data_IF_327970094466
#
_entry.id   IF_327970094466
#
_cell.length_a   1.000
_cell.length_b   1.000
_cell.length_c   1.000
_cell.angle_alpha   90.00
_cell.angle_beta   90.00
_cell.angle_gamma   90.00
#
_symmetry.space_group_name_H-M   'P 1'
#
loop_
_entity.id
_entity.type
_entity.pdbx_description
1 polymer ?
#
# COMPACT_ATOMS: atom_id res chain seq x y z
N UNK A 1 21.34 10.38 -37.93
CA UNK A 1 19.50 9.42 -38.17
C UNK A 1 19.11 9.50 -39.71
N UNK A 2 19.25 8.82 -40.17
CA UNK A 2 18.70 8.38 -42.16
C UNK A 2 18.25 7.77 -42.25
N UNK A 3 18.00 7.14 -43.81
CA UNK A 3 17.44 5.98 -44.02
C UNK A 3 18.58 5.01 -44.01
N UNK A 4 17.70 3.89 -44.15
CA UNK A 4 18.68 2.40 -44.31
C UNK A 4 18.27 1.19 -44.39
N UNK A 5 18.50 0.22 -45.04
CA UNK A 5 17.20 -0.79 -45.29
C UNK A 5 16.85 -1.40 -44.33
N UNK A 6 15.54 -2.02 -44.56
CA UNK A 6 15.09 -3.20 -43.36
C UNK A 6 15.69 -3.98 -41.67
N UNK A 7 16.97 -4.44 -43.39
CA UNK A 7 18.14 -5.66 -42.89
C UNK A 7 19.00 -5.36 -42.10
N UNK A 8 19.80 -4.45 -42.39
CA UNK A 8 20.86 -3.43 -41.51
C UNK A 8 19.98 -2.68 -40.22
N UNK A 9 18.73 -2.33 -40.61
CA UNK A 9 18.51 -1.89 -39.24
C UNK A 9 17.96 -2.46 -38.02
N UNK A 10 17.56 -4.09 -38.30
CA UNK A 10 17.68 -4.80 -37.61
C UNK A 10 19.12 -5.45 -37.15
N UNK A 11 19.99 -5.06 -37.65
CA UNK A 11 21.41 -5.65 -37.39
C UNK A 11 21.75 -4.62 -36.53
N UNK A 12 21.75 -3.25 -36.60
CA UNK A 12 22.22 -1.94 -35.92
C UNK A 12 21.59 -2.27 -34.55
N UNK A 13 20.09 -2.28 -34.49
CA UNK A 13 19.54 -2.41 -33.49
C UNK A 13 19.97 -3.64 -32.22
N UNK A 14 20.36 -4.61 -32.90
CA UNK A 14 21.03 -6.33 -32.19
C UNK A 14 22.36 -5.34 -32.07
N UNK A 15 23.16 -4.77 -32.52
CA UNK A 15 24.60 -4.59 -32.17
C UNK A 15 24.33 -2.82 -30.91
N UNK A 16 23.28 -2.57 -31.36
CA UNK A 16 23.25 -1.25 -30.11
C UNK A 16 22.57 -2.08 -28.56
N UNK A 17 21.98 -2.55 -28.58
CA UNK A 17 21.96 -3.76 -27.43
C UNK A 17 22.54 -4.72 -27.08
N UNK A 18 23.54 -5.19 -27.79
CA UNK A 18 24.83 -5.57 -27.42
C UNK A 18 25.62 -4.79 -26.81
N UNK A 19 25.85 -3.66 -27.30
CA UNK A 19 26.83 -2.45 -26.32
C UNK A 19 25.62 -2.28 -25.37
N UNK A 20 24.79 -1.60 -25.21
CA UNK A 20 24.23 -1.42 -23.79
C UNK A 20 24.43 -2.10 -22.76
N UNK A 21 24.71 -3.39 -23.20
CA UNK A 21 24.55 -4.22 -22.24
C UNK A 21 26.08 -4.88 -21.85
N UNK A 22 26.95 -5.06 -22.72
CA UNK A 22 28.97 -5.01 -22.11
C UNK A 22 29.15 -4.03 -22.14
N UNK A 23 29.18 -2.63 -22.69
CA UNK A 23 29.94 -1.54 -22.83
C UNK A 23 29.40 0.11 -22.25
N UNK A 24 28.38 0.13 -21.34
CA UNK A 24 27.98 1.52 -20.65
C UNK A 24 28.20 2.38 -20.63
N UNK A 25 30.10 2.40 -21.03
CA UNK A 25 30.65 3.66 -21.08
C UNK A 25 30.23 4.57 -22.17
N UNK A 26 29.59 4.19 -23.68
CA UNK A 26 30.27 4.43 -25.03
C UNK A 26 28.06 4.50 -25.21
N UNK A 27 27.60 3.88 -24.30
CA UNK A 27 25.90 3.73 -24.43
C UNK A 27 25.13 4.29 -23.28
N UNK A 28 23.76 5.02 -22.88
CA UNK A 28 23.41 4.79 -21.67
C UNK A 28 22.62 3.25 -21.61
N UNK A 29 22.44 2.55 -20.33
CA UNK A 29 21.91 1.21 -19.92
C UNK A 29 20.45 1.49 -20.41
N UNK A 30 20.03 2.23 -20.55
CA UNK A 30 18.03 2.59 -19.93
C UNK A 30 18.49 3.46 -21.67
N UNK A 31 19.08 3.48 -22.03
CA UNK A 31 18.60 3.61 -23.87
C UNK A 31 17.36 2.56 -24.10
N UNK A 32 16.35 2.92 -25.20
CA UNK A 32 15.41 2.61 -25.42
C UNK A 32 15.47 2.80 -26.76
N UNK A 33 15.87 0.96 -27.52
CA UNK A 33 16.16 0.89 -28.63
C UNK A 33 14.80 0.02 -29.43
N UNK A 34 13.52 0.54 -29.99
CA UNK A 34 12.75 0.45 -30.87
C UNK A 34 12.97 0.37 -31.89
N UNK A 35 12.59 -1.03 -32.42
CA UNK A 35 12.75 -1.79 -33.52
C UNK A 35 11.41 -1.47 -33.97
N UNK A 36 10.74 -0.84 -35.02
CA UNK A 36 9.18 -1.35 -35.23
C UNK A 36 9.62 -1.93 -37.05
N UNK A 37 9.39 -3.15 -36.98
CA UNK A 37 9.51 -4.08 -38.23
C UNK A 37 8.38 -3.28 -39.64
N UNK A 38 8.78 -3.39 -40.75
CA UNK A 38 7.97 -3.33 -41.97
C UNK A 38 7.21 -4.45 -42.16
N UNK A 39 5.31 -3.74 -41.83
CA UNK A 39 4.73 -4.97 -42.05
C UNK A 39 3.15 -4.31 -42.68
N UNK A 40 2.62 -5.35 -43.28
CA UNK A 40 1.34 -5.27 -43.99
C UNK A 40 0.29 -3.78 -43.76
N UNK A 41 -0.31 -3.16 -44.88
CA UNK A 41 -1.16 -2.06 -44.61
C UNK A 41 -2.04 -2.29 -42.62
N UNK A 42 -2.05 -0.79 -41.98
CA UNK A 42 -2.58 -1.27 -40.72
C UNK A 42 -1.33 -1.10 -39.76
N UNK A 43 -0.35 -1.70 -39.64
CA UNK A 43 1.13 -1.22 -38.62
C UNK A 43 1.60 -0.29 -38.30
N UNK A 44 2.00 0.34 -37.89
CA UNK A 44 3.06 1.59 -37.48
C UNK A 44 3.75 1.58 -37.73
N UNK A 45 4.07 3.00 -38.36
CA UNK A 45 5.05 3.32 -39.36
C UNK A 45 6.08 2.88 -38.67
N UNK A 46 7.08 1.86 -40.12
CA UNK A 46 8.29 0.94 -39.54
C UNK A 46 9.55 2.25 -39.04
N UNK A 47 10.46 1.99 -38.21
CA UNK A 47 11.46 2.43 -38.01
C UNK A 47 12.52 2.12 -36.96
N UNK A 48 13.39 2.66 -36.48
CA UNK A 48 14.76 2.42 -35.71
C UNK A 48 14.56 3.52 -34.55
N UNK A 49 13.53 3.87 -33.92
CA UNK A 49 13.78 4.48 -32.93
C UNK A 49 14.53 4.23 -31.26
N UNK A 50 15.58 5.38 -31.19
CA UNK A 50 15.99 5.64 -30.36
C UNK A 50 15.62 6.64 -29.24
N UNK A 51 15.55 6.66 -27.63
CA UNK A 51 14.93 7.28 -26.85
C UNK A 51 15.96 7.15 -25.77
N UNK A 52 16.14 8.14 -25.36
CA UNK A 52 17.22 8.44 -24.37
C UNK A 52 16.83 9.76 -23.25
N UNK A 53 15.48 10.07 -23.28
CA UNK A 53 14.63 11.21 -22.97
C UNK A 53 15.09 10.73 -21.19
N UNK A 54 14.31 11.53 -20.32
CA UNK A 54 13.90 11.65 -19.17
C UNK A 54 12.42 11.27 -18.77
N UNK A 55 12.22 10.91 -17.82
CA UNK A 55 10.23 10.56 -17.44
C UNK A 55 9.79 9.35 -18.34
N UNK A 56 10.90 7.99 -18.71
CA UNK A 56 10.35 7.32 -19.45
C UNK A 56 10.28 5.77 -18.09
N UNK A 57 9.23 5.11 -18.91
CA UNK A 57 9.17 3.67 -18.11
C UNK A 57 10.15 2.84 -18.50
N UNK A 58 10.84 1.95 -18.04
CA UNK A 58 11.86 1.08 -18.02
C UNK A 58 11.50 0.05 -17.29
N UNK A 59 11.84 -1.12 -17.11
CA UNK A 59 11.83 -2.63 -16.71
C UNK A 59 13.27 -3.27 -17.09
N UNK A 60 13.73 -3.88 -15.81
CA UNK A 60 14.84 -4.92 -16.24
C UNK A 60 14.66 -6.28 -17.03
N UNK A 61 14.99 -7.12 -17.42
CA UNK A 61 15.16 -8.25 -18.22
C UNK A 61 16.30 -8.91 -18.73
N UNK A 62 16.88 -10.20 -18.28
CA UNK A 62 17.37 -10.93 -19.07
C UNK A 62 17.80 -10.77 -20.27
N UNK A 63 18.64 -10.53 -20.76
CA UNK A 63 19.55 -10.42 -22.06
C UNK A 63 19.79 -12.20 -22.19
N UNK A 64 19.21 -13.02 -23.41
CA UNK A 64 20.01 -14.51 -23.28
C UNK A 64 21.06 -14.39 -23.72
N UNK A 65 21.53 -13.57 -25.26
CA UNK A 65 22.78 -14.21 -25.50
C UNK A 65 23.87 -13.45 -24.84
N UNK A 66 23.72 -12.30 -23.58
CA UNK A 66 24.93 -12.18 -23.23
C UNK A 66 24.93 -12.58 -21.54
N UNK A 67 23.68 -12.85 -21.24
CA UNK A 67 23.49 -13.66 -19.80
C UNK A 67 23.49 -12.22 -18.55
N UNK A 68 22.86 -11.00 -19.28
CA UNK A 68 23.59 -10.12 -18.31
C UNK A 68 21.74 -9.21 -18.36
N UNK A 69 21.49 -8.40 -17.37
CA UNK A 69 20.15 -7.73 -17.39
C UNK A 69 20.41 -6.17 -18.06
N UNK A 70 19.51 -6.41 -18.95
CA UNK A 70 19.13 -5.13 -19.89
C UNK A 70 17.78 -4.26 -19.17
N UNK A 71 17.96 -3.26 -19.65
CA UNK A 71 16.74 -2.44 -19.26
C UNK A 71 16.25 -1.87 -20.58
N UNK A 72 14.89 -2.62 -20.56
CA UNK A 72 13.73 -2.30 -21.54
C UNK A 72 12.90 -1.34 -21.14
N UNK A 73 12.34 -0.19 -22.29
CA UNK A 73 11.14 0.24 -22.65
C UNK A 73 10.09 -0.34 -23.12
N UNK A 74 8.93 0.16 -22.88
CA UNK A 74 7.30 -0.24 -23.37
C UNK A 74 7.33 -0.03 -24.77
N UNK A 75 7.75 0.71 -25.60
CA UNK A 75 7.50 0.65 -27.19
C UNK A 75 8.33 -0.50 -28.32
N UNK A 76 9.57 -0.79 -27.01
CA UNK A 76 10.57 -1.59 -27.64
C UNK A 76 10.19 -3.49 -27.42
N UNK A 77 9.10 -3.88 -25.84
CA UNK A 77 9.01 -4.29 -25.62
C UNK A 77 7.35 -5.25 -26.37
N UNK A 78 7.06 -4.29 -27.20
CA UNK A 78 5.62 -4.67 -28.11
C UNK A 78 6.14 -5.45 -29.41
N UNK A 79 7.21 -5.51 -29.62
CA UNK A 79 8.15 -6.03 -30.84
C UNK A 79 8.86 -6.87 -30.15
N UNK A 80 9.05 -7.26 -28.96
CA UNK A 80 10.26 -8.31 -28.44
C UNK A 80 9.75 -9.82 -27.85
N UNK A 81 10.57 -10.69 -27.96
CA UNK A 81 9.89 -12.05 -27.63
C UNK A 81 10.35 -12.17 -26.52
N UNK A 82 9.80 -12.00 -25.46
CA UNK A 82 10.44 -11.98 -23.67
C UNK A 82 9.64 -13.71 -23.28
N UNK A 83 10.16 -14.62 -22.76
CA UNK A 83 10.10 -15.46 -21.77
C UNK A 83 9.43 -15.20 -20.85
N UNK A 84 8.62 -15.92 -19.64
CA UNK A 84 8.36 -15.23 -18.64
C UNK A 84 9.19 -16.54 -17.44
N UNK A 85 9.53 -17.77 -18.17
CA UNK A 85 10.00 -19.14 -17.40
C UNK A 85 10.62 -19.03 -18.47
N UNK A 86 11.30 -20.34 -17.97
CA UNK A 86 12.76 -20.83 -18.83
C UNK A 86 12.18 -21.94 -19.61
N UNK A 87 10.88 -22.63 -19.15
CA UNK A 87 10.53 -23.37 -20.08
C UNK A 87 9.67 -23.13 -21.27
N UNK A 88 9.27 -21.49 -21.14
CA UNK A 88 8.62 -21.04 -22.31
C UNK A 88 9.42 -20.26 -23.70
N UNK A 89 11.13 -20.68 -23.25
CA UNK A 89 12.11 -20.31 -24.53
C UNK A 89 11.88 -21.38 -25.21
N UNK A 90 11.87 -20.71 -26.71
CA UNK A 90 11.45 -20.91 -28.33
C UNK A 90 13.24 -20.51 -28.73
N UNK A 91 14.31 -21.86 -29.10
CA UNK A 91 15.25 -21.49 -29.38
C UNK A 91 15.07 -20.99 -31.03
N UNK A 92 15.84 -19.81 -30.98
CA UNK A 92 15.87 -19.11 -32.27
C UNK A 92 14.62 -17.81 -32.44
N UNK A 93 13.84 -17.72 -31.49
CA UNK A 93 13.14 -16.78 -31.36
C UNK A 93 12.79 -16.17 -29.87
N UNK A 94 13.20 -16.51 -29.11
CA UNK A 94 13.50 -15.73 -27.13
C UNK A 94 14.61 -15.32 -27.44
N UNK A 95 14.62 -13.93 -27.29
CA UNK A 95 15.91 -12.90 -26.98
C UNK A 95 15.57 -12.71 -25.65
N UNK A 96 14.89 -12.39 -24.58
CA UNK A 96 15.45 -11.91 -23.72
C UNK A 96 14.29 -12.73 -22.51
N UNK A 97 14.18 -12.86 -21.41
CA UNK A 97 13.85 -13.95 -20.37
C UNK A 97 13.40 -12.75 -19.02
N UNK A 98 12.52 -12.82 -18.32
CA UNK A 98 12.15 -12.21 -16.97
C UNK A 98 13.14 -12.63 -16.42
N UNK A 99 13.29 -11.93 -15.09
CA UNK A 99 14.35 -12.08 -13.89
C UNK A 99 13.57 -12.78 -13.38
N UNK A 100 12.10 -12.48 -12.81
CA UNK A 100 11.32 -13.35 -11.89
C UNK A 100 9.93 -13.03 -12.29
N UNK A 101 8.80 -13.46 -12.52
CA UNK A 101 7.71 -13.72 -13.42
C UNK A 101 7.05 -12.82 -12.00
N UNK A 102 7.25 -12.65 -10.91
CA UNK A 102 6.81 -11.74 -9.72
C UNK A 102 6.67 -10.63 -10.21
N UNK A 103 8.14 -9.77 -11.34
CA UNK A 103 8.06 -8.08 -11.72
C UNK A 103 7.10 -7.45 -12.10
N UNK A 104 6.26 -8.48 -12.80
CA UNK A 104 5.10 -7.63 -13.30
C UNK A 104 3.70 -7.54 -12.22
N UNK A 105 4.02 -7.44 -10.55
CA UNK A 105 2.56 -7.46 -10.18
C UNK A 105 3.37 -6.41 -9.02
N UNK A 106 2.72 -5.44 -8.72
CA UNK A 106 2.68 -4.62 -7.73
C UNK A 106 3.52 -4.68 -6.60
N UNK A 107 3.88 -4.07 -5.50
CA UNK A 107 4.18 -4.50 -4.22
C UNK A 107 3.12 -4.93 -3.59
N UNK A 108 2.22 -4.57 -3.24
CA UNK A 108 0.46 -4.60 -2.73
C UNK A 108 0.27 -6.16 -3.24
N UNK A 109 0.30 -6.30 -4.76
CA UNK A 109 -0.57 -7.42 -5.03
C UNK A 109 0.66 -8.81 -4.79
N UNK A 110 2.32 -7.97 -4.58
CA UNK A 110 2.92 -9.67 -4.32
C UNK A 110 3.11 -9.96 -2.76
N UNK A 111 2.52 -8.90 -2.23
CA UNK A 111 2.22 -9.27 -0.76
C UNK A 111 1.01 -10.41 -0.40
N UNK A 112 0.43 -10.87 -1.60
CA UNK A 112 -0.71 -11.79 -1.42
C UNK A 112 -0.29 -12.57 -1.37
N UNK A 113 -0.14 -13.79 -0.30
CA UNK A 113 0.26 -15.81 -0.30
C UNK A 113 -0.70 -15.78 -1.65
N UNK A 114 -0.09 -17.03 -2.04
CA UNK A 114 -0.91 -18.04 -3.02
C UNK A 114 -1.99 -17.23 -4.51
N UNK A 115 -1.20 -15.80 -4.70
CA UNK A 115 -2.03 -15.42 -5.31
C UNK A 115 -2.50 -15.67 -6.65
N UNK A 116 -1.82 -16.81 -7.13
CA UNK A 116 -2.18 -17.41 -8.56
C UNK A 116 -3.45 -18.83 -8.01
N UNK A 117 -3.78 -19.41 -6.97
CA UNK A 117 -4.82 -19.81 -6.33
C UNK A 117 -6.24 -19.12 -6.07
N UNK A 118 -6.25 -18.04 -6.54
CA UNK A 118 -7.30 -17.35 -6.26
C UNK A 118 -7.87 -16.85 -6.98
N UNK A 119 -9.24 -16.38 -7.44
CA UNK A 119 -9.54 -16.02 -8.71
C UNK A 119 -9.44 -13.90 -8.90
N UNK A 120 -8.94 -13.59 -9.99
CA UNK A 120 -8.40 -12.67 -10.24
C UNK A 120 -9.24 -11.40 -8.90
N UNK A 121 -10.48 -11.11 -9.70
CA UNK A 121 -11.17 -10.42 -8.45
C UNK A 121 -10.54 -10.24 -7.16
N UNK A 122 -10.81 -11.35 -6.21
CA UNK A 122 -10.07 -11.34 -5.37
C UNK A 122 -8.56 -10.72 -4.72
N UNK A 123 -7.68 -11.13 -5.52
CA UNK A 123 -6.40 -10.36 -5.49
C UNK A 123 -6.93 -8.87 -5.41
N UNK A 124 -7.71 -8.74 -6.57
CA UNK A 124 -7.57 -6.67 -6.66
C UNK A 124 -8.44 -5.82 -5.67
N UNK A 125 -9.41 -6.85 -4.75
CA UNK A 125 -10.09 -6.97 -3.68
C UNK A 125 -9.23 -6.40 -2.47
N UNK A 126 -8.31 -7.39 -2.67
CA UNK A 126 -7.20 -7.77 -1.20
C UNK A 126 -6.31 -6.40 -1.50
N UNK A 127 -5.82 -6.00 -2.55
CA UNK A 127 -4.84 -4.90 -2.71
C UNK A 127 -5.44 -3.40 -2.36
N UNK A 128 -7.00 -3.92 -2.52
CA UNK A 128 -7.51 -2.09 -2.09
C UNK A 128 -7.96 -2.13 -0.49
N UNK A 129 -8.53 -3.36 0.24
CA UNK A 129 -8.03 -3.54 1.12
C UNK A 129 -6.84 -3.76 2.26
N UNK A 130 -5.45 -3.97 1.69
CA UNK A 130 -4.02 -3.55 2.10
C UNK A 130 -4.16 -2.53 2.26
N UNK A 131 -4.80 -1.71 1.81
CA UNK A 131 -4.14 -0.14 1.93
C UNK A 131 -4.92 0.58 3.15
N UNK A 132 -6.21 0.03 3.02
CA UNK A 132 -7.19 0.41 4.18
C UNK A 132 -6.84 -0.21 5.96
N UNK A 133 -6.34 -1.26 5.84
CA UNK A 133 -6.01 -1.83 7.19
C UNK A 133 -5.24 -0.98 8.34
N UNK A 134 -5.95 -0.78 8.92
CA UNK A 134 -4.98 -0.07 10.20
C UNK A 134 -4.14 -1.27 10.78
N UNK A 135 -2.94 -0.73 10.40
CA UNK A 135 -1.43 -1.23 10.87
C UNK A 135 -0.70 -0.37 11.62
N UNK A 136 0.14 -0.83 11.50
CA UNK A 136 1.74 0.31 11.77
C UNK A 136 1.74 1.47 11.41
N UNK A 137 1.22 2.70 11.57
CA UNK A 137 1.47 3.75 10.48
C UNK A 137 2.55 5.04 10.55
N UNK A 138 3.60 5.09 11.68
CA UNK A 138 4.97 5.34 11.98
C UNK A 138 5.31 4.45 13.50
N UNK A 139 6.81 4.52 13.38
CA UNK A 139 7.48 4.33 14.85
C UNK A 139 7.55 5.37 15.43
N UNK A 140 7.81 6.74 14.98
CA UNK A 140 7.80 8.28 15.53
C UNK A 140 6.81 8.79 15.66
N UNK A 141 6.00 8.53 16.18
CA UNK A 141 4.14 8.52 16.71
C UNK A 141 3.99 9.90 17.43
N UNK A 142 5.26 9.89 18.58
CA UNK A 142 5.09 10.92 19.58
C UNK A 142 5.58 12.45 18.81
N UNK A 143 6.16 12.63 17.64
CA UNK A 143 6.62 13.61 16.94
C UNK A 143 6.03 13.81 15.79
N UNK A 144 4.63 13.21 15.52
CA UNK A 144 3.78 13.43 14.59
C UNK A 144 2.29 14.24 14.84
N UNK A 145 2.09 15.17 13.64
CA UNK A 145 0.88 15.69 14.36
C UNK A 145 -0.24 15.83 13.20
N UNK A 146 -0.57 14.38 12.86
CA UNK A 146 -1.16 14.21 11.41
C UNK A 146 -2.82 14.16 12.11
N UNK A 147 -3.66 14.54 11.10
CA UNK A 147 -5.06 14.94 11.71
C UNK A 147 -5.42 13.05 12.40
N UNK A 148 -5.25 12.23 11.20
CA UNK A 148 -6.03 11.17 11.99
C UNK A 148 -5.37 10.26 11.49
N UNK A 149 -4.61 9.13 12.56
CA UNK A 149 -3.83 7.60 12.71
C UNK A 149 -4.48 6.56 13.24
N UNK A 150 -4.53 5.53 12.43
CA UNK A 150 -4.70 4.43 12.99
C UNK A 150 -3.40 3.61 13.11
N UNK A 151 -3.96 2.52 14.35
CA UNK A 151 -3.06 2.32 14.89
C UNK A 151 -2.87 0.50 15.64
N UNK A 152 -2.92 -0.49 15.18
CA UNK A 152 -2.79 -1.52 15.62
C UNK A 152 -2.07 -1.82 16.77
N UNK A 153 -2.52 -2.26 18.08
CA UNK A 153 -1.70 -2.55 19.26
C UNK A 153 -0.75 -3.39 19.25
N UNK A 154 -1.10 -4.60 18.62
CA UNK A 154 -0.73 -6.04 19.31
C UNK A 154 -0.45 -6.29 17.54
N UNK A 155 0.45 -5.83 16.98
CA UNK A 155 0.59 -6.37 15.13
C UNK A 155 1.21 -7.79 15.41
N UNK A 156 0.97 -8.29 14.45
CA UNK A 156 1.80 -10.03 14.23
C UNK A 156 2.43 -9.54 12.73
N UNK A 157 3.63 -10.54 12.80
CA UNK A 157 4.21 -10.64 11.49
C UNK A 157 3.18 -11.93 10.51
N UNK A 158 2.93 -11.89 9.19
CA UNK A 158 2.73 -12.89 9.01
C UNK A 158 3.35 -14.33 8.98
N UNK A 159 2.62 -15.75 9.91
CA UNK A 159 3.15 -16.77 9.31
C UNK A 159 3.73 -17.58 8.10
N UNK A 160 2.80 -17.11 7.08
CA UNK A 160 2.97 -17.11 6.06
C UNK A 160 3.32 -16.04 5.41
N UNK A 161 4.37 -15.84 4.26
CA UNK A 161 5.08 -15.05 3.98
C UNK A 161 5.58 -14.98 2.25
N UNK A 162 5.78 -14.03 1.66
CA UNK A 162 6.20 -14.09 0.28
C UNK A 162 7.65 -13.52 0.39
N UNK A 163 8.62 -13.56 -0.65
CA UNK A 163 9.99 -13.37 -0.50
C UNK A 163 9.85 -12.00 -0.67
N UNK A 164 9.09 -11.27 -1.35
CA UNK A 164 8.97 -9.68 -1.29
C UNK A 164 8.99 -9.21 0.15
N UNK A 165 7.75 -10.20 0.82
CA UNK A 165 7.52 -9.33 2.37
C UNK A 165 8.80 -9.06 3.20
N UNK A 166 9.69 -10.04 3.15
CA UNK A 166 11.54 -10.21 3.59
C UNK A 166 12.10 -9.16 2.94
N UNK A 167 12.29 -8.74 1.87
CA UNK A 167 12.93 -7.96 0.78
C UNK A 167 12.48 -6.17 1.07
N UNK A 168 11.17 -6.31 1.19
CA UNK A 168 10.87 -4.54 1.67
C UNK A 168 10.67 -4.28 3.27
N UNK A 169 11.17 -5.72 4.31
CA UNK A 169 11.32 -5.89 5.62
C UNK A 169 9.62 -5.28 6.12
N UNK A 170 8.42 -5.68 5.42
CA UNK A 170 7.44 -5.58 5.90
C UNK A 170 7.17 -5.80 7.36
N UNK A 171 8.26 -6.63 7.84
CA UNK A 171 7.73 -7.53 9.28
C UNK A 171 8.54 -5.74 10.04
N UNK A 172 8.64 -4.61 9.97
CA UNK A 172 8.62 -3.44 10.53
C UNK A 172 7.73 -2.55 10.73
N UNK A 173 6.86 -2.62 9.73
CA UNK A 173 5.34 -2.29 9.63
C UNK A 173 4.23 -3.33 9.90
N UNK A 174 4.41 -3.93 10.34
CA UNK A 174 3.09 -5.04 10.89
C UNK A 174 1.83 -4.95 10.77
N UNK A 175 0.75 -5.38 9.72
CA UNK A 175 -0.14 -4.77 9.07
C UNK A 175 -1.55 -5.69 9.55
N UNK A 176 -1.31 -6.40 10.89
CA UNK A 176 -2.30 -7.42 11.04
C UNK A 176 -2.38 -8.59 12.00
N UNK A 177 -2.59 -9.19 12.57
CA UNK A 177 -2.54 -10.09 13.63
C UNK A 177 -3.07 -12.22 13.26
N UNK A 178 -1.99 -12.81 13.47
CA UNK A 178 -2.60 -14.00 12.77
C UNK A 178 -3.08 -14.77 13.99
N UNK A 179 -4.65 -15.06 13.46
CA UNK A 179 -5.57 -15.31 13.65
C UNK A 179 -6.11 -16.92 13.80
N UNK A 180 -6.58 -18.06 14.55
CA UNK A 180 -6.90 -19.40 14.11
C UNK A 180 -8.77 -19.36 13.76
N UNK A 181 -8.40 -19.62 12.45
CA UNK A 181 -9.94 -19.59 11.88
C UNK A 181 -10.34 -21.18 11.33
N UNK A 182 -11.54 -20.93 11.90
CA UNK A 182 -11.67 -22.37 11.36
C UNK A 182 -13.15 -22.22 11.28
N UNK A 183 -13.59 -23.10 9.83
CA UNK A 183 -14.37 -23.00 8.30
C UNK A 183 -15.82 -23.70 9.41
N UNK A 184 -16.65 -23.35 9.71
CA UNK A 184 -17.50 -24.55 9.80
C UNK A 184 -19.42 -23.30 9.97
N UNK A 185 -20.14 -24.20 9.99
CA UNK A 185 -21.75 -23.15 10.18
C UNK A 185 -21.92 -24.19 11.42
N UNK A 186 -21.99 -23.50 12.47
CA UNK A 186 -22.62 -23.73 13.89
C UNK A 186 -23.25 -22.80 14.49
N UNK A 187 -23.10 -21.50 14.56
CA UNK A 187 -23.75 -20.74 15.28
C UNK A 187 -25.23 -19.93 14.42
N UNK A 188 -25.27 -20.16 13.13
CA UNK A 188 -26.39 -19.35 11.99
C UNK A 188 -26.01 -17.62 11.72
N UNK A 189 -24.89 -17.20 12.70
CA UNK A 189 -25.05 -15.66 12.63
C UNK A 189 -23.81 -15.02 11.44
N UNK A 190 -22.97 -16.58 11.09
CA UNK A 190 -22.08 -16.30 9.99
C UNK A 190 -22.62 -16.46 8.69
N UNK A 191 -24.05 -15.95 8.31
CA UNK A 191 -24.31 -15.93 7.09
C UNK A 191 -23.89 -14.86 5.54
N UNK A 192 -23.64 -14.55 4.91
CA UNK A 192 -23.82 -13.63 3.75
C UNK A 192 -22.57 -12.71 4.04
N UNK A 193 -21.51 -13.71 4.18
CA UNK A 193 -20.09 -12.76 4.71
C UNK A 193 -19.92 -12.51 6.01
N UNK A 194 -20.72 -12.62 6.68
CA UNK A 194 -20.51 -12.28 7.74
C UNK A 194 -19.23 -13.37 9.26
N UNK A 195 -18.85 -12.90 9.98
CA UNK A 195 -18.04 -13.82 10.61
C UNK A 195 -17.67 -13.64 12.05
N UNK A 196 -17.68 -14.22 12.98
CA UNK A 196 -17.86 -14.35 14.45
C UNK A 196 -16.68 -14.47 15.25
N UNK A 197 -16.10 -13.35 15.96
CA UNK A 197 -14.93 -13.74 17.17
C UNK A 197 -15.54 -14.04 18.40
N UNK A 198 -14.28 -14.34 18.51
CA UNK A 198 -14.19 -15.29 20.02
C UNK A 198 -13.92 -14.25 21.46
N UNK A 199 -15.35 -14.11 21.32
CA UNK A 199 -15.75 -12.82 22.85
C UNK A 199 -14.26 -12.88 23.76
N UNK A 200 -13.56 -14.23 24.08
CA UNK A 200 -12.96 -14.27 25.59
C UNK A 200 -11.71 -14.01 24.68
N UNK A 201 -11.52 -13.86 23.91
CA UNK A 201 -10.09 -13.26 22.27
C UNK A 201 -9.90 -12.03 22.55
N UNK A 202 -11.46 -11.17 22.00
CA UNK A 202 -11.63 -10.18 22.50
C UNK A 202 -11.21 -8.81 23.63
N UNK A 203 -11.79 -9.61 24.32
CA UNK A 203 -11.77 -9.02 25.80
C UNK A 203 -9.84 -9.13 26.46
N UNK A 204 -9.17 -10.23 25.66
CA UNK A 204 -7.63 -9.99 25.70
C UNK A 204 -7.22 -9.37 24.77
N UNK A 205 -7.64 -8.32 24.53
CA UNK A 205 -7.00 -7.57 23.24
C UNK A 205 -6.53 -7.72 21.79
N UNK A 206 -7.44 -8.90 21.40
CA UNK A 206 -6.80 -9.28 20.17
C UNK A 206 -7.17 -8.35 19.04
N UNK A 207 -7.18 -7.99 18.20
CA UNK A 207 -7.37 -7.31 17.33
C UNK A 207 -7.31 -5.96 17.47
N UNK A 208 -7.25 -5.45 19.26
CA UNK A 208 -7.35 -4.07 19.86
C UNK A 208 -6.37 -2.88 19.21
N UNK A 209 -6.99 -1.57 18.56
CA UNK A 209 -6.31 -0.32 17.90
C UNK A 209 -6.67 0.66 18.38
N UNK A 210 -6.21 2.13 18.16
CA UNK A 210 -5.92 3.33 18.64
C UNK A 210 -6.48 4.07 17.69
N UNK A 211 -6.92 4.82 17.63
CA UNK A 211 -7.17 6.39 16.63
C UNK A 211 -6.78 7.52 17.39
N UNK A 212 -5.58 7.91 16.57
CA UNK A 212 -5.11 9.43 17.01
C UNK A 212 -5.55 10.78 16.22
N UNK A 213 -6.48 11.56 17.01
CA UNK A 213 -7.03 12.49 16.28
C UNK A 213 -6.43 13.89 16.92
N UNK A 214 -5.72 14.73 15.98
CA UNK A 214 -5.10 15.72 16.59
C UNK A 214 -6.08 17.45 15.85
N UNK A 215 -5.88 17.87 16.94
CA UNK A 215 -7.09 19.56 16.68
C UNK A 215 -6.21 19.98 16.70
N UNK A 216 -5.91 21.23 16.09
CA UNK A 216 -5.46 22.31 16.21
C UNK A 216 -6.29 23.27 16.86
N UNK A 217 -6.16 24.22 17.46
CA UNK A 217 -6.88 25.17 18.18
C UNK A 217 -5.88 26.52 17.83
N UNK A 218 -6.34 28.06 17.19
CA UNK A 218 -5.63 28.94 17.06
C UNK A 218 -6.20 30.14 17.58
N UNK A 219 -6.13 30.33 18.83
CA UNK A 219 -6.77 31.37 19.99
C UNK A 219 -6.98 32.74 19.44
N UNK A 220 -5.99 33.16 18.45
CA UNK A 220 -6.31 34.57 17.84
C UNK A 220 -8.15 34.41 16.35
N UNK A 221 -8.15 33.04 15.84
CA UNK A 221 -8.87 33.08 14.97
C UNK A 221 -10.27 33.31 16.02
N UNK A 222 -10.45 32.56 17.01
CA UNK A 222 -11.23 32.59 18.21
C UNK A 222 -11.56 33.92 18.71
N UNK A 223 -10.63 34.54 19.02
CA UNK A 223 -10.82 36.20 19.20
C UNK A 223 -11.55 37.29 18.39
N UNK A 224 -11.21 36.65 17.42
CA UNK A 224 -11.38 37.69 15.92
C UNK A 224 -13.09 36.97 15.64
N UNK A 225 -13.43 35.76 15.85
CA UNK A 225 -15.18 35.63 15.91
C UNK A 225 -15.83 35.93 16.87
N UNK A 226 -15.22 36.43 18.21
CA UNK A 226 -16.41 36.84 19.08
C UNK A 226 -16.55 38.31 19.49
N UNK A 227 -15.95 38.69 18.61
CA UNK A 227 -17.23 40.03 18.00
C UNK A 227 -17.85 40.36 17.43
N UNK A 228 -18.22 39.11 17.03
CA UNK A 228 -19.82 39.23 16.19
C UNK A 228 -20.66 37.78 17.05
N UNK A 229 -21.05 38.28 17.76
CA UNK A 229 -22.05 37.28 18.49
C UNK A 229 -22.48 36.96 20.05
N UNK A 230 -23.05 38.20 20.44
CA UNK A 230 -23.64 38.09 21.87
C UNK A 230 -24.56 36.31 21.83
N UNK A 231 -23.83 35.31 22.67
CA UNK A 231 -24.47 34.52 23.45
C UNK A 231 -24.32 33.00 22.72
N UNK A 232 -22.66 32.29 22.88
CA UNK A 232 -22.89 30.56 22.97
C UNK A 232 -22.04 30.23 23.88
N UNK A 233 -22.34 29.02 24.62
CA UNK A 233 -22.54 28.78 26.12
C UNK A 233 -20.34 28.58 26.10
N UNK A 234 -19.55 28.89 26.75
CA UNK A 234 -18.52 28.72 27.41
C UNK A 234 -18.42 27.79 28.00
N UNK A 235 -18.50 26.28 27.60
CA UNK A 235 -18.11 25.24 28.01
C UNK A 235 -16.95 24.51 27.88
N UNK A 236 -15.85 25.01 28.34
CA UNK A 236 -14.37 24.88 28.59
C UNK A 236 -14.30 23.91 29.54
N UNK A 237 -15.09 22.49 29.62
CA UNK A 237 -14.87 21.40 30.66
C UNK A 237 -13.56 21.05 30.97
N UNK A 238 -12.71 21.28 31.65
CA UNK A 238 -11.50 20.25 32.27
C UNK A 238 -12.28 19.19 32.16
N UNK A 239 -12.67 17.96 31.88
CA UNK A 239 -12.99 16.45 32.34
C UNK A 239 -11.58 16.03 33.02
N UNK A 240 -11.77 16.08 34.41
CA UNK A 240 -11.49 15.63 35.67
C UNK A 240 -11.88 13.99 35.36
N UNK A 241 -10.72 12.90 36.50
CA UNK A 241 -11.21 11.96 35.86
C UNK A 241 -12.61 11.39 36.85
N UNK A 242 -13.75 10.66 36.19
CA UNK A 242 -14.81 10.33 36.59
C UNK A 242 -15.89 11.25 36.27
N UNK A 243 -15.87 12.22 35.18
CA UNK A 243 -17.87 12.65 34.20
C UNK A 243 -18.44 11.36 33.52
N UNK A 244 -19.45 11.41 33.73
CA UNK A 244 -20.01 10.07 32.75
C UNK A 244 -20.30 10.70 31.39
N UNK A 245 -20.15 9.60 30.39
CA UNK A 245 -20.38 10.38 28.95
C UNK A 245 -21.77 10.63 28.31
N UNK A 246 -22.13 11.85 28.76
CA UNK A 246 -23.12 12.26 28.09
C UNK A 246 -23.36 13.88 27.28
N UNK A 247 -22.10 13.48 25.74
CA UNK A 247 -21.69 13.86 24.84
C UNK A 247 -22.31 13.51 23.57
N UNK A 248 -22.86 13.55 22.52
CA UNK A 248 -23.64 13.47 21.55
C UNK A 248 -22.48 12.61 20.91
N UNK A 249 -22.11 10.76 21.55
CA UNK A 249 -21.47 10.43 20.36
C UNK A 249 -22.06 9.73 19.19
N UNK A 250 -22.94 10.14 19.19
CA UNK A 250 -23.98 9.22 18.12
C UNK A 250 -23.83 9.63 16.81
N UNK A 251 -23.64 11.08 16.58
CA UNK A 251 -23.35 11.94 15.55
C UNK A 251 -21.63 11.52 14.47
N UNK A 252 -20.70 11.61 15.81
CA UNK A 252 -19.32 11.34 14.96
C UNK A 252 -19.63 9.84 15.15
N UNK A 253 -20.02 8.84 15.57
CA UNK A 253 -19.58 7.47 15.62
C UNK A 253 -20.43 7.30 14.10
N UNK A 254 -21.59 7.87 13.80
CA UNK A 254 -21.99 7.58 12.52
C UNK A 254 -21.46 7.55 11.14
N UNK A 255 -20.98 9.22 11.50
CA UNK A 255 -19.42 9.26 10.17
C UNK A 255 -18.16 8.43 10.29
N UNK A 256 -18.26 8.15 10.60
CA UNK A 256 -16.78 6.76 11.28
C UNK A 256 -17.39 5.45 11.06
N UNK A 257 -18.72 4.85 11.31
CA UNK A 257 -19.23 3.45 11.00
C UNK A 257 -18.86 2.76 12.18
N UNK A 258 -19.13 3.42 13.37
CA UNK A 258 -19.01 2.86 14.40
C UNK A 258 -19.90 2.47 15.93
N UNK A 259 -20.45 1.57 15.77
CA UNK A 259 -20.99 1.23 17.16
C UNK A 259 -21.00 1.71 18.61
N UNK A 260 -21.34 2.96 19.17
CA UNK A 260 -21.24 3.63 20.38
C UNK A 260 -21.10 2.75 21.51
N UNK A 261 -21.16 1.72 21.86
CA UNK A 261 -21.34 0.93 22.87
C UNK A 261 -19.77 -0.30 23.48
N UNK A 262 -18.88 0.16 22.08
CA UNK A 262 -17.87 -0.40 21.99
C UNK A 262 -16.76 0.92 22.22
N UNK A 263 -16.74 2.06 22.47
CA UNK A 263 -15.48 3.29 22.58
C UNK A 263 -15.66 4.08 23.86
N UNK A 264 -14.93 3.50 24.53
CA UNK A 264 -14.23 3.99 25.59
C UNK A 264 -13.23 4.95 25.37
N UNK A 265 -13.70 6.22 25.39
CA UNK A 265 -13.45 7.51 25.37
C UNK A 265 -12.43 7.89 26.27
N UNK A 266 -10.74 7.31 26.44
CA UNK A 266 -9.54 7.74 26.96
C UNK A 266 -9.18 8.69 26.76
N UNK A 267 -10.32 10.16 26.62
CA UNK A 267 -8.87 11.38 26.67
C UNK A 267 -8.13 11.77 27.81
N UNK A 268 -7.34 10.86 27.33
CA UNK A 268 -5.46 11.30 28.61
C UNK A 268 -5.14 12.48 28.06
N UNK A 269 -6.05 12.98 28.67
CA UNK A 269 -5.21 14.82 29.20
C UNK A 269 -3.97 14.37 29.74
N UNK A 270 -2.46 13.97 29.60
CA UNK A 270 -1.53 13.33 30.36
C UNK A 270 -1.40 15.08 31.42
N UNK A 271 -2.26 14.77 32.74
CA UNK A 271 -1.92 15.77 33.51
C UNK A 271 -0.89 15.14 34.35
N UNK A 272 0.42 15.19 34.49
CA UNK A 272 1.37 14.53 35.79
C UNK A 272 1.17 14.72 36.88
N UNK A 273 0.93 13.67 37.98
CA UNK A 273 0.78 13.42 38.97
C UNK A 273 2.44 12.00 38.92
N UNK A 274 3.54 12.51 39.03
CA UNK A 274 4.81 11.97 37.92
C UNK A 274 4.96 11.54 36.90
N UNK A 275 6.52 12.15 36.60
CA UNK A 275 7.47 11.71 35.31
C UNK A 275 7.15 11.83 34.04
N UNK A 276 7.67 12.79 33.14
CA UNK A 276 8.44 13.38 32.23
C UNK A 276 7.06 14.25 31.07
N UNK A 277 7.16 15.63 30.83
CA UNK A 277 6.60 15.96 30.12
C UNK A 277 7.22 16.00 28.53
N UNK A 278 6.41 16.35 27.91
CA UNK A 278 6.86 16.50 26.18
C UNK A 278 5.23 17.04 25.70
N UNK A 279 5.59 18.21 25.97
CA UNK A 279 4.72 19.35 25.16
C UNK A 279 5.38 19.78 24.18
N UNK A 280 4.95 19.18 22.60
CA UNK A 280 6.16 19.80 21.44
C UNK A 280 5.47 21.19 20.78
N UNK A 281 6.10 22.26 20.92
CA UNK A 281 5.98 23.43 20.94
C UNK A 281 6.93 23.07 19.35
N UNK A 282 5.62 22.99 18.64
CA UNK A 282 6.50 23.03 16.98
C UNK A 282 5.29 24.79 16.47
N UNK A 283 5.71 25.66 16.36
CA UNK A 283 5.39 27.04 15.95
C UNK A 283 4.17 27.75 17.04
N UNK A 284 4.00 28.77 16.45
CA UNK A 284 2.25 29.25 17.28
C UNK A 284 1.13 28.95 17.72
N UNK A 285 1.14 27.47 17.45
CA UNK A 285 -0.07 27.18 18.40
C UNK A 285 0.39 25.83 19.13
N UNK A 286 -0.81 25.90 19.61
CA UNK A 286 -1.38 24.26 20.69
C UNK A 286 -1.91 23.10 20.30
N UNK A 287 -1.17 22.46 19.97
CA UNK A 287 -1.95 21.28 19.53
C UNK A 287 -2.47 20.13 20.74
N UNK A 288 -3.62 19.64 20.40
CA UNK A 288 -4.28 18.42 21.65
C UNK A 288 -4.25 17.47 20.55
N UNK A 289 -3.67 16.33 21.03
CA UNK A 289 -3.91 14.97 20.71
C UNK A 289 -5.23 14.12 21.97
N UNK A 290 -6.37 13.88 20.89
CA UNK A 290 -7.12 12.97 21.40
C UNK A 290 -6.39 11.72 21.01
N UNK A 291 -6.54 10.87 22.01
CA UNK A 291 -6.56 9.27 21.55
C UNK A 291 -7.79 8.59 21.99
N UNK A 292 -8.55 8.07 20.47
CA UNK A 292 -9.44 6.78 21.25
C UNK A 292 -9.52 5.90 20.92
N UNK A 293 -9.46 4.63 21.49
CA UNK A 293 -9.84 3.49 21.30
C UNK A 293 -10.76 2.71 20.62
N UNK A 294 -10.46 2.15 19.35
CA UNK A 294 -11.74 1.54 18.20
C UNK A 294 -11.24 0.58 18.15
N UNK A 295 -12.05 -0.69 18.30
CA UNK A 295 -12.04 -1.52 17.76
C UNK A 295 -12.71 -2.09 16.95
N UNK A 296 -11.94 -1.83 15.59
CA UNK A 296 -12.36 -2.18 14.49
C UNK A 296 -12.48 -3.87 14.31
N UNK A 297 -13.25 -4.38 14.18
CA UNK A 297 -13.59 -5.49 13.68
C UNK A 297 -13.63 -5.88 12.03
N UNK A 298 -13.05 -4.89 11.42
CA UNK A 298 -12.70 -5.37 9.95
C UNK A 298 -11.32 -5.89 9.95
N UNK A 299 -11.16 -7.10 10.01
CA UNK A 299 -10.57 -8.46 9.63
C UNK A 299 -10.70 -8.60 8.21
N UNK A 300 -9.93 -8.01 7.67
CA UNK A 300 -9.68 -8.25 6.07
C UNK A 300 -9.38 -9.98 6.12
N UNK A 301 -10.13 -10.79 6.32
CA UNK A 301 -9.70 -12.48 6.04
C UNK A 301 -10.04 -12.37 4.80
N UNK A 302 -9.16 -12.66 3.18
CA UNK A 302 -9.15 -13.10 2.07
C UNK A 302 -9.95 -14.14 1.92
N UNK A 303 -10.48 -14.58 2.40
CA UNK A 303 -11.04 -16.17 2.22
C UNK A 303 -12.53 -15.87 2.21
N UNK A 304 -12.87 -15.40 0.96
CA UNK A 304 -14.46 -15.80 0.40
C UNK A 304 -14.48 -16.58 -0.15
N UNK A 305 -14.80 -17.66 0.26
CA UNK A 305 -14.91 -19.53 -0.13
C UNK A 305 -15.91 -19.44 -2.02
N UNK A 306 -15.11 -19.95 -2.76
CA UNK A 306 -15.82 -20.81 -4.17
C UNK A 306 -17.45 -20.80 -3.69
N UNK A 307 -18.17 -19.60 -4.35
CA UNK A 307 -19.24 -20.54 -4.66
C UNK A 307 -19.28 -21.37 -6.16
N UNK A 308 -19.28 -22.46 -5.51
CA UNK A 308 -19.67 -23.37 -7.06
C UNK A 308 -21.01 -23.16 -7.45
N UNK A 309 -21.31 -22.74 -7.99
CA UNK A 309 -22.62 -23.33 -8.85
C UNK A 309 -22.47 -23.91 -9.66
#
# INVERSE_FOLDING_TARGET
MGSVDPVTCKAIAAYLRALKVESPSKIPKTLEVALVPASSAGSPFPGLYLFSGAARMVRPVLHRASGRTEYIGPLEQAFMDIACLEEDIREGITTHQELDPTNMLSLIANLTPFSDQNQSPRNMYQCQMGKQTMGTPAHSLPYRVDNKLYRLQTPQAPVVQTGIHGNYKMDEYPNGTNAIVAVLSYTGFDMEDAMILNKSAYERGFAHASVYKTIEVDLKEEANEEEVGDGIDDRFEFLGPGVPADHDTDEECAEIGLETDEVEALGTVHGLGDDRRDFFHIGKGIHLIETTTANNANLCLSCHGSKRG
#
